data_IF_581543323348
#
_entry.id   IF_581543323348
#
_cell.length_a   1.000
_cell.length_b   1.000
_cell.length_c   1.000
_cell.angle_alpha   90.00
_cell.angle_beta   90.00
_cell.angle_gamma   90.00
#
_symmetry.space_group_name_H-M   'P 1'
#
loop_
_entity.id
_entity.type
_entity.pdbx_description
1 polymer ?
#
# COMPACT_ATOMS: atom_id res chain seq x y z
N UNK A 1 -12.78 14.77 -10.71
CA UNK A 1 -11.69 14.01 -10.96
C UNK A 1 -10.33 14.29 -12.34
N UNK A 2 -9.55 14.47 -12.03
CA UNK A 2 -8.33 14.62 -12.70
C UNK A 2 -7.36 13.38 -12.99
N UNK A 3 -7.09 13.02 -14.47
CA UNK A 3 -6.29 12.25 -14.74
C UNK A 3 -5.20 12.84 -14.52
N UNK A 4 -3.84 12.25 -14.04
CA UNK A 4 -2.42 12.76 -13.92
C UNK A 4 -1.23 12.18 -14.10
N UNK A 5 -0.07 12.06 -13.77
CA UNK A 5 0.97 11.72 -13.74
C UNK A 5 1.28 11.34 -12.83
N UNK A 6 1.95 9.80 -12.86
CA UNK A 6 2.54 9.74 -10.95
C UNK A 6 4.19 8.67 -11.38
N UNK A 7 4.82 9.44 -10.73
CA UNK A 7 6.34 8.59 -10.39
C UNK A 7 6.48 7.90 -9.67
N UNK A 8 5.02 7.20 -9.47
CA UNK A 8 5.50 5.92 -8.80
C UNK A 8 5.73 4.65 -9.11
N UNK A 9 5.39 4.41 -10.52
CA UNK A 9 5.00 3.53 -11.24
C UNK A 9 6.96 3.32 -11.71
N UNK A 10 7.79 4.80 -12.12
CA UNK A 10 9.05 4.31 -12.53
C UNK A 10 9.76 4.46 -10.96
N UNK A 11 9.58 5.02 -10.24
CA UNK A 11 10.36 4.03 -8.38
C UNK A 11 10.29 2.85 -8.46
N UNK A 12 9.18 1.83 -8.67
CA UNK A 12 9.11 0.77 -8.46
C UNK A 12 10.27 -0.12 -9.28
N UNK A 13 10.81 0.07 -10.78
CA UNK A 13 11.95 -0.16 -11.11
C UNK A 13 13.37 0.08 -10.13
N UNK A 14 13.13 1.07 -9.81
CA UNK A 14 14.47 1.65 -8.94
C UNK A 14 14.67 0.49 -7.29
N UNK A 15 13.54 0.65 -6.68
CA UNK A 15 12.85 -0.67 -5.21
C UNK A 15 13.24 -1.76 -5.81
N UNK A 16 12.25 -2.40 -6.51
CA UNK A 16 12.07 -3.43 -7.05
C UNK A 16 12.39 -3.71 -8.61
N UNK A 17 13.62 -4.08 -8.62
CA UNK A 17 14.37 -4.26 -10.22
C UNK A 17 14.18 -5.77 -10.99
N UNK A 18 13.85 -6.45 -10.23
CA UNK A 18 13.36 -7.29 -10.66
C UNK A 18 12.01 -7.43 -11.14
N UNK A 19 11.31 -6.70 -10.76
CA UNK A 19 9.68 -6.28 -11.71
C UNK A 19 10.16 -5.13 -12.09
N UNK A 20 11.21 -4.71 -12.38
CA UNK A 20 11.38 -3.36 -13.44
C UNK A 20 10.47 -3.83 -15.16
N UNK A 21 9.65 -3.10 -15.31
CA UNK A 21 9.18 -3.00 -16.85
C UNK A 21 7.96 -3.43 -16.41
N UNK A 22 7.55 -4.33 -15.26
CA UNK A 22 6.48 -5.30 -15.51
C UNK A 22 5.57 -4.23 -14.90
N UNK A 23 5.46 -3.30 -14.23
CA UNK A 23 4.70 -2.54 -12.94
C UNK A 23 4.51 -1.25 -14.04
N UNK A 24 3.05 -1.17 -13.89
CA UNK A 24 2.26 0.08 -14.57
C UNK A 24 1.39 0.78 -14.05
N UNK A 25 1.53 2.21 -14.36
CA UNK A 25 0.50 3.00 -13.02
C UNK A 25 -0.04 4.39 -13.62
N UNK A 26 -1.59 4.35 -13.13
CA UNK A 26 -2.01 5.89 -12.89
C UNK A 26 -2.30 6.37 -12.03
N UNK A 27 -2.77 7.70 -11.84
CA UNK A 27 -3.36 8.31 -10.78
C UNK A 27 -4.44 9.50 -11.39
N UNK A 28 -5.67 9.43 -10.56
CA UNK A 28 -6.31 10.57 -10.26
C UNK A 28 -6.52 11.22 -9.05
N UNK A 29 -6.37 12.55 -9.20
CA UNK A 29 -6.85 13.52 -8.59
C UNK A 29 -8.20 13.86 -8.14
N UNK A 30 -8.86 13.62 -6.51
CA UNK A 30 -9.88 13.42 -6.22
C UNK A 30 -10.17 15.07 -5.17
N UNK A 31 -11.46 15.73 -4.50
CA UNK A 31 -11.26 16.55 -4.05
C UNK A 31 -11.00 15.88 -2.61
N UNK A 32 -10.36 15.67 -2.03
CA UNK A 32 -9.75 14.54 -0.88
C UNK A 32 -8.92 15.69 0.11
N UNK A 33 -9.40 15.36 1.22
CA UNK A 33 -7.84 16.61 2.30
C UNK A 33 -7.14 16.03 2.57
N UNK A 34 -7.35 14.89 2.57
CA UNK A 34 -5.95 14.34 2.88
C UNK A 34 -6.39 12.58 2.32
N UNK A 35 -5.14 11.68 2.70
CA UNK A 35 -5.32 10.31 2.44
C UNK A 35 -5.41 9.74 0.62
N UNK A 36 -4.72 9.09 0.24
CA UNK A 36 -4.62 8.15 -0.85
C UNK A 36 -5.42 6.99 -0.87
N UNK A 37 -5.77 6.63 -1.91
CA UNK A 37 -6.30 5.03 -1.92
C UNK A 37 -4.93 4.48 -3.37
N UNK A 38 -4.30 3.58 -2.90
CA UNK A 38 -3.78 2.39 -3.65
C UNK A 38 -4.72 1.51 -4.63
N UNK A 39 -5.11 1.04 -5.64
CA UNK A 39 -6.09 0.12 -6.18
C UNK A 39 -4.99 -0.85 -6.95
N UNK A 40 -4.64 -1.64 -6.47
CA UNK A 40 -3.40 -2.96 -7.54
C UNK A 40 -3.96 -3.80 -7.65
N UNK A 41 -3.83 -4.56 -9.16
CA UNK A 41 -4.03 -5.46 -9.78
C UNK A 41 -2.92 -6.55 -10.68
N UNK A 42 -2.91 -7.21 -9.32
CA UNK A 42 -1.96 -8.64 -9.67
C UNK A 42 -2.13 -9.53 -10.22
N UNK A 43 -1.46 -10.16 -11.07
CA UNK A 43 -1.22 -11.59 -11.72
C UNK A 43 -0.30 -12.29 -10.69
N UNK A 44 -1.18 -13.44 -10.37
CA UNK A 44 -0.04 -14.43 -9.63
C UNK A 44 0.39 -15.66 -10.64
N UNK A 45 1.27 -16.12 -10.35
CA UNK A 45 1.39 -17.67 -11.23
C UNK A 45 1.23 -18.75 -10.16
N UNK A 46 1.10 -18.59 -8.91
CA UNK A 46 0.45 -19.43 -7.62
C UNK A 46 -0.32 -18.77 -6.86
N UNK A 47 -1.50 -17.79 -6.95
CA UNK A 47 -2.06 -17.47 -6.12
C UNK A 47 -2.60 -18.13 -4.79
N UNK A 48 -2.47 -17.83 -3.22
CA UNK A 48 -2.97 -18.25 -2.52
C UNK A 48 -4.18 -18.73 -2.67
N UNK A 49 -5.07 -19.43 -1.65
CA UNK A 49 -5.94 -19.93 -1.51
C UNK A 49 -6.58 -18.91 -0.44
N UNK A 50 -7.67 -18.24 -0.45
CA UNK A 50 -8.08 -17.07 0.50
C UNK A 50 -6.98 -15.92 0.35
N UNK A 51 -7.22 -15.31 -0.65
CA UNK A 51 -6.26 -13.88 -1.16
C UNK A 51 -6.36 -13.13 0.13
N UNK A 52 -7.51 -13.14 0.89
CA UNK A 52 -7.95 -11.71 1.96
C UNK A 52 -7.59 -12.55 3.24
N UNK A 53 -7.17 -13.53 3.61
CA UNK A 53 -6.75 -13.96 4.79
C UNK A 53 -5.34 -14.31 4.54
N UNK A 54 -4.57 -14.14 3.31
CA UNK A 54 -3.41 -14.23 3.07
C UNK A 54 -2.53 -12.20 3.26
N UNK A 55 -3.35 -11.91 3.17
CA UNK A 55 -3.27 -10.28 3.18
C UNK A 55 -3.34 -10.00 4.91
N UNK A 56 -4.37 -10.44 5.19
CA UNK A 56 -4.10 -10.85 6.98
C UNK A 56 -3.02 -10.75 7.79
N UNK A 57 -3.19 -11.92 7.22
CA UNK A 57 -1.61 -12.93 7.54
C UNK A 57 -0.49 -11.89 7.49
N UNK A 58 -0.12 -11.40 6.46
CA UNK A 58 0.90 -10.38 6.29
C UNK A 58 0.89 -8.99 6.56
N UNK A 59 -0.55 -8.61 7.07
CA UNK A 59 -0.61 -7.47 7.75
C UNK A 59 -0.04 -7.04 9.19
N UNK A 60 -0.40 -9.17 9.99
CA UNK A 60 -0.31 -8.95 11.22
C UNK A 60 1.09 -9.68 11.45
N UNK A 61 1.73 -9.77 10.47
CA UNK A 61 3.19 -10.29 10.60
C UNK A 61 4.43 -8.89 10.44
N UNK A 62 3.67 -7.59 9.64
CA UNK A 62 4.43 -6.52 9.44
C UNK A 62 3.63 -5.32 10.18
N UNK A 63 4.53 -4.41 10.89
CA UNK A 63 4.36 -3.64 11.90
C UNK A 63 4.05 -2.08 10.91
N UNK A 64 4.57 -1.91 9.60
CA UNK A 64 4.27 -1.03 8.84
C UNK A 64 3.12 -0.97 8.22
N UNK A 65 2.42 -2.39 8.29
CA UNK A 65 1.07 -2.33 7.22
C UNK A 65 -0.40 -2.57 8.59
N UNK A 66 -1.11 -1.55 8.60
CA UNK A 66 -2.54 -1.80 9.32
C UNK A 66 -3.23 -2.66 8.20
N UNK A 67 -4.41 -2.91 8.96
CA UNK A 67 -5.63 -3.36 8.53
C UNK A 67 -6.74 -2.55 8.52
N UNK A 68 -7.74 -2.72 8.13
CA UNK A 68 -9.35 -1.61 8.28
C UNK A 68 -10.30 -2.79 7.59
N UNK A 69 -11.43 -3.38 8.16
CA UNK A 69 -11.95 -4.08 8.31
C UNK A 69 -13.45 -3.93 7.83
N UNK A 70 -13.71 -2.82 8.81
CA UNK A 70 -14.95 -1.91 8.37
C UNK A 70 -15.33 -1.32 7.29
N UNK A 71 -16.32 -1.02 6.95
CA UNK A 71 -16.26 -0.16 5.45
C UNK A 71 -15.59 1.30 5.88
N UNK A 72 -15.16 2.20 5.21
CA UNK A 72 -14.41 3.40 5.92
C UNK A 72 -14.30 4.23 4.44
N UNK A 73 -14.04 5.62 4.54
CA UNK A 73 -13.90 6.94 3.61
C UNK A 73 -12.33 6.94 3.96
N UNK A 74 -11.90 8.20 3.27
CA UNK A 74 -10.67 8.55 3.46
C UNK A 74 -10.27 9.45 4.44
N UNK A 75 -10.91 10.36 5.27
CA UNK A 75 -11.23 10.76 6.42
C UNK A 75 -10.92 9.96 7.79
N UNK A 76 -11.68 8.79 7.55
CA UNK A 76 -11.17 7.68 8.65
C UNK A 76 -9.87 7.12 8.92
N UNK A 77 -8.76 7.04 7.78
CA UNK A 77 -8.06 6.84 7.88
C UNK A 77 -6.52 7.97 7.74
N UNK A 78 -6.91 9.31 8.51
CA UNK A 78 -5.98 10.07 8.50
C UNK A 78 -5.23 10.10 10.14
N UNK A 79 -4.33 10.63 9.45
CA UNK A 79 -2.52 10.25 10.94
C UNK A 79 -2.81 9.03 11.05
N UNK A 80 -2.97 8.17 10.27
CA UNK A 80 -3.00 6.67 10.65
C UNK A 80 -1.12 6.60 10.13
N UNK A 81 0.07 6.10 10.89
CA UNK A 81 1.06 5.94 11.07
C UNK A 81 1.84 4.39 9.95
N UNK A 82 0.80 3.58 9.45
CA UNK A 82 1.58 2.62 8.95
C UNK A 82 1.40 3.19 7.43
N UNK A 83 2.06 2.63 6.56
CA UNK A 83 2.92 2.83 5.25
C UNK A 83 1.62 2.59 4.34
N UNK A 84 0.66 1.83 4.65
CA UNK A 84 -0.41 0.92 3.73
C UNK A 84 -1.23 0.11 4.85
N UNK A 85 -2.50 0.57 4.69
CA UNK A 85 -3.38 0.05 5.41
C UNK A 85 -4.38 -0.74 4.32
N UNK A 86 -4.38 -1.74 5.09
CA UNK A 86 -5.31 -2.79 3.29
C UNK A 86 -6.66 -2.99 4.29
N UNK A 87 -7.13 -3.15 3.06
CA UNK A 87 -8.85 -3.22 3.16
C UNK A 87 -8.99 -4.78 2.85
N UNK A 88 -9.02 -6.22 3.33
CA UNK A 88 -8.94 -7.30 2.64
C UNK A 88 -10.37 -7.49 2.45
N UNK A 89 -11.74 -6.59 2.77
CA UNK A 89 -13.05 -6.97 2.29
C UNK A 89 -13.20 -6.23 1.20
N UNK A 90 -12.47 -5.50 0.53
CA UNK A 90 -12.16 -5.15 -0.77
C UNK A 90 -11.48 -5.93 -1.51
N UNK A 91 -10.82 -6.82 -1.51
CA UNK A 91 -10.03 -7.93 -2.29
C UNK A 91 -11.10 -8.73 -3.10
N UNK A 92 -10.58 -8.41 -4.61
CA UNK A 92 -11.78 -9.47 -5.59
C UNK A 92 -10.47 -9.98 -6.00
N UNK A 93 -11.02 -11.43 -6.55
CA UNK A 93 -10.51 -12.57 -7.27
C UNK A 93 -11.04 -12.76 -8.80
N UNK A 94 -10.05 -13.13 -9.56
CA UNK A 94 -10.69 -13.30 -11.11
C UNK A 94 -10.08 -14.65 -11.64
N UNK A 95 -9.89 -15.54 -11.54
CA UNK A 95 -8.46 -16.57 -12.25
C UNK A 95 -7.49 -16.23 -11.30
N UNK A 96 -6.49 -15.74 -12.03
CA UNK A 96 -4.88 -15.70 -12.04
C UNK A 96 -4.55 -14.08 -11.55
N UNK A 97 -6.13 -13.07 -11.36
CA UNK A 97 -5.93 -11.92 -11.05
C UNK A 97 -6.20 -11.90 -9.80
N UNK A 98 -6.32 -11.08 -9.21
CA UNK A 98 -5.97 -11.07 -7.80
C UNK A 98 -6.05 -9.02 -7.46
N UNK A 99 -7.34 -8.72 -7.25
CA UNK A 99 -6.81 -6.78 -6.84
C UNK A 99 -7.50 -6.22 -5.23
N UNK A 100 -6.16 -6.03 -4.95
CA UNK A 100 -5.95 -5.08 -3.31
C UNK A 100 -6.18 -4.17 -3.86
N UNK A 101 -7.21 -3.38 -2.50
CA UNK A 101 -7.13 -1.95 -2.19
C UNK A 101 -6.99 -2.08 -0.84
N UNK A 102 -6.36 -0.57 -0.33
CA UNK A 102 -5.72 -0.12 0.70
C UNK A 102 -5.46 1.46 0.46
N UNK A 103 -5.52 2.20 1.64
CA UNK A 103 -5.12 3.52 2.26
C UNK A 103 -3.73 3.72 2.33
N UNK A 104 -3.71 5.35 2.53
CA UNK A 104 -2.24 5.16 3.11
C UNK A 104 -2.17 6.81 3.11
N UNK A 105 -1.79 7.41 4.15
CA UNK A 105 -1.43 8.81 4.49
C UNK A 105 -0.21 9.25 4.34
N UNK A 106 0.22 10.25 2.67
CA UNK A 106 1.67 10.07 2.61
C UNK A 106 2.14 10.90 3.90
N UNK A 107 1.51 11.89 4.58
CA UNK A 107 2.44 12.66 5.47
C UNK A 107 2.85 11.94 6.91
N UNK A 108 2.08 11.14 7.11
CA UNK A 108 1.73 10.49 8.73
C UNK A 108 2.99 9.69 8.21
N UNK A 109 2.19 8.43 6.96
CA UNK A 109 2.93 7.20 7.10
C UNK A 109 4.94 7.53 7.06
N UNK A 110 5.39 9.00 5.68
CA UNK A 110 6.43 8.89 5.53
C UNK A 110 7.60 9.16 6.84
N UNK A 111 6.78 10.42 7.79
CA UNK A 111 7.33 10.74 8.85
C UNK A 111 7.41 9.29 10.06
N UNK A 112 6.78 8.62 9.96
CA UNK A 112 6.86 7.41 10.65
C UNK A 112 8.30 6.50 10.66
N UNK A 113 8.13 6.69 8.79
CA UNK A 113 9.44 5.67 8.32
C UNK A 113 10.26 6.51 8.40
N UNK A 114 10.34 7.63 8.50
CA UNK A 114 11.81 8.74 9.17
C UNK A 114 12.40 8.31 10.25
N UNK A 115 11.22 8.36 11.15
CA UNK A 115 11.57 7.69 12.82
C UNK A 115 11.89 6.34 12.95
N UNK A 116 11.99 5.76 12.68
CA UNK A 116 12.16 4.37 12.23
C UNK A 116 13.27 4.05 11.69
N UNK A 117 14.02 5.13 10.78
CA UNK A 117 14.89 4.96 9.95
C UNK A 117 16.37 5.28 11.06
N UNK A 118 15.73 6.61 11.48
CA UNK A 118 16.65 7.62 12.61
C UNK A 118 17.07 6.45 14.05
N UNK A 119 15.81 5.81 14.05
CA UNK A 119 16.05 4.61 15.27
C UNK A 119 16.97 3.17 15.11
N UNK A 120 17.01 2.98 13.40
CA UNK A 120 17.92 2.01 13.44
C UNK A 120 19.31 2.38 13.42
N UNK A 121 19.84 3.50 12.67
CA UNK A 121 21.02 4.40 12.14
C UNK A 121 21.52 4.43 13.65
N UNK A 122 20.71 5.01 14.93
CA UNK A 122 21.44 4.97 16.09
C UNK A 122 21.99 3.52 16.51
N UNK A 123 20.77 2.62 16.24
CA UNK A 123 21.26 1.49 17.08
C UNK A 123 22.77 0.56 16.01
N UNK A 124 22.65 1.29 15.32
CA UNK A 124 23.87 0.52 14.15
C UNK A 124 25.29 1.33 14.53
N UNK A 125 24.96 2.71 15.41
CA UNK A 125 26.26 3.53 15.78
C UNK A 125 27.07 3.25 17.07
N UNK A 126 26.42 2.07 17.75
CA UNK A 126 26.55 1.80 19.33
C UNK A 126 27.41 0.01 19.27
#
# INVERSE_FOLDING_TARGET
MVPTTTSAAKLIDRVLPDLAGRVTGAAVRVPAISVSAVDFVVRLTNPPFGPADALRAMANANPVIGLVEDACVSVDLRARTESLVIAPNETMETGDQIRIFGWYDNEWGFSARMLDVARMMQKRSK
#
